data_IF_873910053340
#
_entry.id   IF_873910053340
#
_cell.length_a   1.000
_cell.length_b   1.000
_cell.length_c   1.000
_cell.angle_alpha   90.00
_cell.angle_beta   90.00
_cell.angle_gamma   90.00
#
_symmetry.space_group_name_H-M   'P 1'
#
loop_
_entity.id
_entity.type
_entity.pdbx_description
1 polymer ?
#
# COMPACT_ATOMS: atom_id res chain seq x y z
N UNK A 1 24.28 -22.63 8.34
CA UNK A 1 23.42 -22.66 7.06
C UNK A 1 22.30 -22.64 8.00
N UNK A 2 21.51 -21.56 8.40
CA UNK A 2 20.09 -21.37 8.97
C UNK A 2 18.83 -21.61 7.93
N UNK A 3 18.38 -23.11 7.78
CA UNK A 3 17.85 -23.41 6.64
C UNK A 3 16.23 -22.65 7.26
N UNK A 4 15.89 -22.18 8.06
CA UNK A 4 14.78 -21.65 8.66
C UNK A 4 14.70 -20.03 8.20
N UNK A 5 15.48 -19.40 8.51
CA UNK A 5 15.83 -18.14 7.85
C UNK A 5 15.76 -18.04 6.53
N UNK A 6 16.84 -19.03 5.76
CA UNK A 6 16.73 -19.18 3.99
C UNK A 6 15.26 -19.83 3.49
N UNK A 7 14.46 -19.94 4.20
CA UNK A 7 13.35 -20.55 4.04
C UNK A 7 12.31 -19.18 4.05
N UNK A 8 12.50 -18.64 5.12
CA UNK A 8 11.97 -17.14 5.28
C UNK A 8 12.29 -15.82 4.27
N UNK A 9 13.26 -15.93 3.64
CA UNK A 9 14.12 -15.08 2.78
C UNK A 9 13.34 -15.35 1.86
N UNK A 10 13.37 -16.82 1.05
CA UNK A 10 12.89 -16.91 -0.20
C UNK A 10 10.84 -17.03 0.21
N UNK A 11 10.80 -17.09 0.86
CA UNK A 11 9.06 -16.65 1.01
C UNK A 11 8.75 -15.57 0.56
N UNK A 12 9.69 -14.42 1.64
CA UNK A 12 9.66 -12.79 1.01
C UNK A 12 9.90 -12.50 0.17
N UNK A 13 11.11 -13.23 -1.08
CA UNK A 13 11.54 -12.91 -2.16
C UNK A 13 10.13 -13.23 -3.27
N UNK A 14 9.37 -14.16 -2.57
CA UNK A 14 8.31 -14.53 -3.68
C UNK A 14 6.90 -13.41 -3.56
N UNK A 15 7.24 -13.10 -2.34
CA UNK A 15 5.68 -11.80 -1.76
C UNK A 15 6.24 -10.29 -2.53
N UNK A 16 7.28 -10.26 -2.30
CA UNK A 16 7.77 -9.09 -3.17
C UNK A 16 7.52 -9.35 -4.79
N UNK A 17 7.96 -10.43 -5.37
CA UNK A 17 8.13 -10.33 -6.76
C UNK A 17 6.55 -10.41 -6.35
N UNK A 18 5.76 -11.20 -6.27
CA UNK A 18 4.40 -11.23 -6.33
C UNK A 18 3.72 -9.81 -6.53
N UNK A 19 3.95 -8.67 -5.50
CA UNK A 19 3.75 -7.58 -5.26
C UNK A 19 4.15 -6.69 -6.39
N UNK A 20 5.29 -7.07 -7.45
CA UNK A 20 5.84 -6.17 -8.38
C UNK A 20 4.95 -6.52 -9.83
N UNK A 21 4.66 -7.92 -10.13
CA UNK A 21 4.12 -8.50 -11.06
C UNK A 21 2.31 -8.03 -10.94
N UNK A 22 2.01 -8.00 -9.60
CA UNK A 22 0.36 -7.82 -9.75
C UNK A 22 0.39 -5.77 -9.62
N UNK A 23 1.60 -5.08 -9.76
CA UNK A 23 1.58 -4.32 -9.57
C UNK A 23 1.24 -3.62 -11.33
N UNK A 24 2.19 -4.61 -12.22
CA UNK A 24 2.45 -3.89 -13.12
C UNK A 24 0.82 -4.73 -14.50
N UNK A 25 1.18 -5.84 -13.97
CA UNK A 25 0.23 -7.02 -14.98
C UNK A 25 -1.42 -6.99 -14.31
N UNK A 26 -1.96 -7.08 -12.98
CA UNK A 26 -2.92 -6.88 -12.52
C UNK A 26 -3.04 -8.23 -12.01
N UNK A 27 -3.63 -8.55 -11.22
CA UNK A 27 -3.72 -9.40 -9.66
C UNK A 27 -4.15 -11.29 -10.66
N UNK A 28 -3.99 -11.10 -11.80
CA UNK A 28 -4.88 -12.36 -12.29
C UNK A 28 -3.18 -12.34 -13.09
N UNK A 29 -2.32 -11.74 -13.44
CA UNK A 29 -0.91 -12.06 -13.84
C UNK A 29 -0.31 -13.83 -13.90
N UNK A 30 0.29 -14.69 -14.57
CA UNK A 30 0.81 -16.03 -14.86
C UNK A 30 1.46 -15.98 -13.35
N UNK A 31 1.45 -16.97 -12.67
CA UNK A 31 2.59 -16.81 -11.33
C UNK A 31 4.09 -17.63 -12.03
N UNK A 32 4.53 -17.76 -13.30
CA UNK A 32 5.05 -18.29 -13.79
C UNK A 32 6.13 -16.53 -13.79
N UNK A 33 5.18 -15.37 -13.80
CA UNK A 33 6.30 -14.63 -13.87
C UNK A 33 6.82 -13.94 -12.29
N UNK A 34 6.07 -14.59 -11.84
CA UNK A 34 6.44 -14.20 -9.85
C UNK A 34 7.53 -15.12 -9.75
N UNK A 35 7.29 -16.51 -10.19
CA UNK A 35 8.68 -16.87 -10.27
C UNK A 35 9.91 -17.02 -10.94
N UNK A 36 9.89 -16.39 -12.08
CA UNK A 36 11.05 -15.88 -12.59
C UNK A 36 11.35 -14.50 -12.03
N UNK A 37 10.72 -13.36 -11.56
CA UNK A 37 10.91 -12.35 -10.98
C UNK A 37 11.60 -12.80 -9.50
N UNK A 38 11.19 -13.17 -8.46
CA UNK A 38 11.48 -13.93 -7.80
C UNK A 38 12.44 -15.08 -7.75
N UNK A 39 13.67 -15.81 -9.09
CA UNK A 39 14.63 -16.10 -9.24
C UNK A 39 14.18 -17.44 -8.77
N UNK A 40 12.86 -18.03 -8.17
CA UNK A 40 12.97 -19.46 -7.94
C UNK A 40 11.89 -20.22 -8.62
N UNK A 41 12.50 -21.84 -8.97
CA UNK A 41 11.29 -22.43 -9.83
C UNK A 41 10.14 -22.75 -9.57
N UNK A 42 9.12 -22.70 -10.41
CA UNK A 42 7.57 -22.85 -9.86
C UNK A 42 6.94 -23.87 -9.19
N UNK A 43 8.02 -24.96 -9.10
CA UNK A 43 7.39 -25.54 -8.08
C UNK A 43 8.05 -25.15 -6.79
N UNK A 44 8.82 -24.46 -6.50
CA UNK A 44 9.28 -23.90 -5.12
C UNK A 44 8.14 -22.82 -4.81
N UNK A 45 7.76 -21.73 -5.81
CA UNK A 45 6.54 -21.20 -5.07
C UNK A 45 5.27 -21.80 -5.23
N UNK A 46 4.97 -22.69 -5.70
CA UNK A 46 3.80 -23.52 -5.28
C UNK A 46 4.53 -24.18 -3.91
N UNK A 47 5.30 -25.12 -3.48
CA UNK A 47 5.42 -25.18 -2.19
C UNK A 47 5.41 -24.31 -1.22
N UNK A 48 5.72 -22.89 -1.38
CA UNK A 48 5.61 -21.76 -0.50
C UNK A 48 4.28 -21.10 -0.29
N UNK A 49 3.46 -21.64 -1.53
CA UNK A 49 2.02 -20.84 -1.82
C UNK A 49 0.96 -22.16 -2.57
N UNK A 50 0.71 -23.07 -1.93
CA UNK A 50 -0.27 -24.04 -2.65
C UNK A 50 -1.40 -23.38 -3.34
N UNK A 51 -1.57 -22.10 -3.23
CA UNK A 51 -2.96 -21.84 -4.29
C UNK A 51 -2.69 -20.24 -4.44
N UNK A 52 -3.14 -19.89 -5.63
CA UNK A 52 -2.78 -18.19 -6.11
C UNK A 52 -3.42 -17.29 -4.55
N UNK A 53 -4.24 -18.16 -3.84
CA UNK A 53 -4.93 -16.93 -2.85
C UNK A 53 -4.05 -17.13 -1.79
N UNK A 54 -3.90 -17.98 -1.55
CA UNK A 54 -2.52 -18.27 -0.67
C UNK A 54 -1.45 -17.10 -0.68
N UNK A 55 -0.72 -16.91 -2.31
CA UNK A 55 -0.02 -16.22 -2.73
C UNK A 55 -0.71 -14.04 -2.17
N UNK A 56 -2.22 -13.79 -2.84
CA UNK A 56 -2.47 -12.81 -2.92
C UNK A 56 -2.91 -12.49 -0.92
N UNK A 57 -3.42 -13.27 -0.59
CA UNK A 57 -3.46 -13.25 0.96
C UNK A 57 -2.00 -12.98 2.11
N UNK A 58 -0.85 -13.64 1.48
CA UNK A 58 0.39 -12.93 1.77
C UNK A 58 0.92 -11.86 1.16
N UNK A 59 0.59 -11.56 0.19
CA UNK A 59 1.08 -9.94 -0.66
C UNK A 59 0.09 -9.09 0.00
N UNK A 60 -1.12 -9.27 0.42
CA UNK A 60 -2.08 -8.41 1.38
C UNK A 60 -1.50 -7.88 2.31
N UNK A 61 -1.11 -8.78 3.48
CA UNK A 61 -0.69 -9.13 4.55
C UNK A 61 0.63 -7.84 5.14
N UNK A 62 1.84 -8.41 3.84
CA UNK A 62 2.95 -7.73 3.57
C UNK A 62 2.33 -6.27 3.47
N UNK A 63 1.81 -5.83 2.95
CA UNK A 63 1.26 -4.54 1.97
C UNK A 63 0.71 -3.66 3.14
N UNK A 64 -0.44 -4.29 3.86
CA UNK A 64 -0.95 -3.69 5.54
C UNK A 64 -0.12 -3.92 6.22
N UNK A 65 1.14 -4.15 6.80
CA UNK A 65 2.13 -4.06 7.44
C UNK A 65 2.87 -2.84 7.17
N UNK A 66 3.66 -2.50 5.92
CA UNK A 66 4.23 -1.77 5.34
C UNK A 66 3.68 -0.48 5.98
N UNK A 67 2.36 -0.36 5.44
CA UNK A 67 1.65 1.06 5.74
C UNK A 67 1.28 0.95 7.28
N UNK A 68 1.09 -0.03 7.73
CA UNK A 68 1.05 0.07 9.30
C UNK A 68 2.77 0.47 10.10
N UNK A 69 3.67 -0.11 9.18
CA UNK A 69 5.08 1.02 9.89
C UNK A 69 5.48 2.26 9.29
N UNK A 70 4.70 2.08 8.24
CA UNK A 70 5.24 4.05 7.18
C UNK A 70 4.14 5.40 8.81
N UNK A 71 2.79 4.45 9.02
CA UNK A 71 2.11 5.32 9.82
C UNK A 71 2.92 4.90 11.55
N UNK A 72 3.24 4.34 11.90
CA UNK A 72 4.16 4.48 12.94
C UNK A 72 5.44 4.96 13.07
N UNK A 73 6.16 5.51 12.32
CA UNK A 73 7.61 5.94 11.99
C UNK A 73 6.97 7.51 11.72
N UNK A 74 5.82 8.08 11.13
CA UNK A 74 5.38 9.18 10.98
C UNK A 74 5.09 9.46 12.27
N UNK A 75 4.09 8.44 13.08
CA UNK A 75 3.15 9.01 14.39
C UNK A 75 4.46 9.33 15.58
N UNK A 76 5.95 8.37 15.24
CA UNK A 76 6.54 8.88 16.18
C UNK A 76 7.16 9.90 15.76
N UNK A 77 7.64 10.37 14.77
CA UNK A 77 8.24 11.73 14.31
C UNK A 77 7.46 13.12 14.26
N UNK A 78 5.87 12.87 14.52
CA UNK A 78 5.42 13.91 14.61
C UNK A 78 5.01 14.84 15.36
N UNK A 79 5.65 14.50 16.90
CA UNK A 79 6.11 15.80 17.72
C UNK A 79 7.13 16.30 17.63
N UNK A 80 8.27 15.96 16.76
CA UNK A 80 9.40 16.78 16.78
C UNK A 80 9.15 17.66 14.80
N UNK A 81 8.97 17.23 14.11
CA UNK A 81 8.70 17.77 12.91
C UNK A 81 7.48 17.17 12.25
N UNK A 82 5.93 17.99 12.16
CA UNK A 82 4.90 16.99 12.17
C UNK A 82 4.79 17.47 10.20
N UNK A 83 5.40 18.31 9.95
CA UNK A 83 5.77 18.77 8.47
C UNK A 83 6.02 17.40 7.49
N UNK A 84 7.57 17.22 8.14
CA UNK A 84 8.46 16.07 7.41
C UNK A 84 7.85 14.43 7.79
N UNK A 85 6.86 14.35 8.95
CA UNK A 85 6.59 13.31 9.15
C UNK A 85 5.59 13.10 8.18
N UNK A 86 4.62 13.85 7.71
CA UNK A 86 3.68 13.48 7.44
C UNK A 86 3.66 13.55 5.63
N UNK A 87 4.77 14.35 5.18
CA UNK A 87 5.57 14.14 3.57
C UNK A 87 6.14 13.05 3.48
N UNK A 88 6.84 12.45 4.64
CA UNK A 88 7.32 10.87 4.45
C UNK A 88 6.54 9.90 4.49
N UNK A 89 5.39 9.96 4.80
CA UNK A 89 4.67 9.00 4.89
C UNK A 89 3.68 9.11 4.02
N UNK A 90 3.32 9.88 3.73
CA UNK A 90 2.28 10.07 1.78
C UNK A 90 3.73 9.68 1.10
N UNK A 91 4.50 9.62 0.85
CA UNK A 91 6.04 9.39 -0.24
C UNK A 91 5.97 8.36 0.29
N UNK A 92 5.88 7.62 1.22
CA UNK A 92 6.20 6.16 1.55
C UNK A 92 4.99 5.39 0.87
N UNK A 93 3.61 6.09 0.75
CA UNK A 93 2.34 5.24 0.47
C UNK A 93 2.24 5.24 -0.94
N UNK A 94 2.84 6.91 -1.37
CA UNK A 94 2.81 6.59 -2.99
C UNK A 94 3.62 5.11 -3.79
N UNK A 95 4.80 4.88 -2.80
CA UNK A 95 5.96 4.00 -3.09
C UNK A 95 5.41 2.79 -3.46
N UNK A 96 4.19 2.66 -2.16
CA UNK A 96 3.67 1.06 -2.13
C UNK A 96 2.76 1.01 -3.59
N UNK A 97 2.49 1.88 -4.16
CA UNK A 97 1.63 1.69 -5.10
C UNK A 97 0.45 1.14 -4.77
N UNK A 98 -0.60 1.84 -3.91
CA UNK A 98 -1.54 0.87 -3.23
C UNK A 98 -2.56 1.13 -4.37
N UNK A 99 -2.60 1.26 -5.87
CA UNK A 99 -4.14 1.77 -6.28
C UNK A 99 -4.10 0.50 -6.84
N UNK A 100 -3.28 -0.27 -7.07
CA UNK A 100 -2.75 -1.59 -7.95
C UNK A 100 -3.15 -2.89 -7.28
N UNK A 101 -2.82 -2.93 -6.07
CA UNK A 101 -3.42 -3.88 -4.86
C UNK A 101 -4.94 -4.17 -4.18
N UNK A 102 -5.63 -2.64 -3.99
CA UNK A 102 -6.58 -2.39 -3.69
C UNK A 102 -7.52 -3.73 -4.59
N UNK A 103 -7.65 -3.18 -5.65
CA UNK A 103 -8.98 -4.14 -6.33
C UNK A 103 -8.46 -5.38 -6.06
N UNK A 104 -7.36 -6.06 -5.80
CA UNK A 104 -7.28 -7.55 -5.77
C UNK A 104 -8.00 -7.75 -4.22
N UNK A 105 -7.58 -7.02 -3.57
CA UNK A 105 -8.36 -7.11 -2.29
C UNK A 105 -9.70 -6.58 -1.81
N UNK A 106 -10.28 -6.01 -2.65
CA UNK A 106 -11.88 -5.57 -2.42
C UNK A 106 -12.55 -5.88 -3.51
N UNK A 107 -12.07 -6.63 -4.56
CA UNK A 107 -12.72 -8.20 -5.56
C UNK A 107 -13.85 -9.03 -4.39
N UNK A 108 -12.95 -9.55 -3.13
CA UNK A 108 -13.51 -10.25 -2.53
C UNK A 108 -14.40 -8.92 -1.76
N UNK A 109 -15.42 -9.58 -1.24
CA UNK A 109 -16.27 -9.26 -0.43
C UNK A 109 -15.58 -8.72 1.34
N UNK A 110 -15.20 -7.76 1.37
CA UNK A 110 -14.44 -7.70 3.03
C UNK A 110 -15.20 -8.32 4.53
N UNK A 111 -16.38 -9.82 3.86
CA UNK A 111 -16.40 -10.52 4.97
C UNK A 111 -16.03 -11.89 4.36
N UNK A 112 -14.78 -12.19 2.84
CA UNK A 112 -14.33 -13.50 2.86
C UNK A 112 -12.79 -13.34 2.41
N UNK A 113 -12.39 -12.41 3.19
CA UNK A 113 -10.68 -11.91 3.55
C UNK A 113 -10.15 -12.80 4.70
N UNK A 114 -9.32 -13.55 4.26
CA UNK A 114 -8.65 -14.19 5.37
C UNK A 114 -8.55 -13.44 6.52
N UNK A 115 -8.94 -14.60 7.63
CA UNK A 115 -8.74 -14.13 8.96
C UNK A 115 -7.19 -12.92 9.16
N UNK A 116 -6.19 -13.56 9.12
CA UNK A 116 -4.95 -12.85 9.38
C UNK A 116 -4.90 -11.23 8.41
N UNK A 117 -5.81 -11.21 7.27
CA UNK A 117 -5.64 -10.04 6.72
C UNK A 117 -6.22 -9.10 7.35
N UNK A 118 -7.56 -9.65 8.34
CA UNK A 118 -8.50 -8.90 9.05
C UNK A 118 -7.84 -8.33 10.05
N UNK A 119 -7.28 -9.34 10.87
CA UNK A 119 -6.04 -8.75 11.86
C UNK A 119 -5.25 -7.45 11.72
N UNK A 120 -4.84 -7.81 10.56
CA UNK A 120 -3.18 -6.56 10.45
C UNK A 120 -3.76 -5.50 10.01
N UNK A 121 -5.36 -5.95 9.35
CA UNK A 121 -5.77 -4.65 8.53
C UNK A 121 -6.68 -3.68 9.79
N UNK A 122 -7.17 -4.17 10.77
CA UNK A 122 -7.96 -3.66 11.72
C UNK A 122 -6.40 -2.86 12.51
N UNK A 123 -5.25 -3.29 12.80
CA UNK A 123 -4.31 -2.28 13.59
C UNK A 123 -3.79 -1.57 12.83
N UNK A 124 -3.74 -2.03 11.55
CA UNK A 124 -3.35 -1.05 10.27
C UNK A 124 -4.06 0.55 10.15
N UNK A 125 -5.45 -0.05 10.51
CA UNK A 125 -6.51 0.90 10.39
C UNK A 125 -6.68 2.16 11.25
N UNK A 126 -6.10 1.76 12.75
CA UNK A 126 -6.14 2.14 14.01
C UNK A 126 -5.04 3.20 14.10
N UNK A 127 -4.00 2.61 13.45
CA UNK A 127 -2.37 3.73 13.38
C UNK A 127 -2.46 4.66 12.04
N UNK A 128 -3.22 4.71 11.02
CA UNK A 128 -3.56 5.44 10.30
C UNK A 128 -4.50 6.23 10.99
N UNK A 129 -5.46 6.20 11.57
CA UNK A 129 -6.60 7.06 12.10
C UNK A 129 -5.72 7.76 13.38
N UNK A 130 -4.61 7.15 13.97
CA UNK A 130 -4.13 8.24 14.94
C UNK A 130 -2.78 8.86 14.02
N UNK A 131 -2.39 8.66 12.83
CA UNK A 131 -1.45 9.47 12.33
C UNK A 131 -1.82 10.54 11.82
N UNK A 132 -3.02 10.28 11.16
CA UNK A 132 -3.97 11.65 10.57
C UNK A 132 -4.31 12.32 11.67
N UNK A 133 -5.27 11.57 12.66
CA UNK A 133 -5.63 12.59 13.66
C UNK A 133 -4.33 13.69 14.44
N UNK A 134 -3.32 13.19 14.27
CA UNK A 134 -1.95 13.92 15.04
C UNK A 134 -1.76 14.90 13.69
N UNK A 135 -1.71 14.54 12.32
CA UNK A 135 -1.75 15.58 11.19
C UNK A 135 -2.79 16.78 11.43
N UNK A 136 -3.74 16.42 11.46
CA UNK A 136 -4.83 17.22 11.83
C UNK A 136 -4.37 18.14 13.05
N UNK A 137 -4.32 17.92 14.13
CA UNK A 137 -3.63 18.33 15.31
C UNK A 137 -2.84 19.43 14.98
N UNK A 138 -1.28 19.01 14.10
CA UNK A 138 -1.24 19.58 13.98
C UNK A 138 -1.11 20.60 12.37
N UNK A 139 -2.74 21.48 12.33
CA UNK A 139 -2.76 21.95 11.23
C UNK A 139 -2.47 21.64 9.92
N UNK A 140 -2.02 20.34 9.40
CA UNK A 140 -1.52 20.07 8.00
C UNK A 140 -2.71 19.74 7.30
N UNK A 141 -3.45 19.17 7.99
CA UNK A 141 -4.27 18.20 7.26
C UNK A 141 -6.18 18.87 7.84
N UNK A 142 -7.01 18.91 6.98
CA UNK A 142 -8.15 19.66 7.53
C UNK A 142 -8.73 18.44 8.04
N UNK A 143 -9.61 19.04 9.09
CA UNK A 143 -10.17 17.95 10.30
C UNK A 143 -11.44 17.16 9.70
N UNK A 144 -12.22 16.86 8.24
CA UNK A 144 -12.91 16.50 7.83
C UNK A 144 -12.80 15.22 7.03
N UNK A 145 -11.56 15.25 6.83
CA UNK A 145 -11.27 14.18 6.22
C UNK A 145 -10.73 12.72 7.00
N UNK A 146 -11.24 11.54 6.50
CA UNK A 146 -11.49 10.45 6.95
C UNK A 146 -10.58 9.64 6.69
N UNK A 147 -9.48 8.48 7.50
CA UNK A 147 -8.24 7.88 7.35
C UNK A 147 -8.75 7.51 6.45
N UNK A 148 -9.98 6.36 6.02
CA UNK A 148 -10.30 5.49 4.31
C UNK A 148 -9.83 6.30 3.68
N UNK A 149 -10.81 7.83 3.49
CA UNK A 149 -11.17 8.27 2.18
C UNK A 149 -9.64 8.75 1.60
N UNK A 150 -8.52 9.11 2.87
CA UNK A 150 -7.22 10.19 2.48
C UNK A 150 -6.56 8.31 1.69
N UNK A 151 -6.52 6.80 2.69
CA UNK A 151 -5.79 5.68 1.61
C UNK A 151 -6.58 5.77 0.14
N UNK A 152 -8.01 5.66 0.14
CA UNK A 152 -8.31 5.32 -1.17
C UNK A 152 -8.19 6.73 -2.28
N UNK A 153 -8.14 7.87 -1.78
CA UNK A 153 -8.12 9.01 -3.09
C UNK A 153 -6.67 8.58 -3.26
N UNK A 154 -5.25 8.16 -2.11
CA UNK A 154 -3.98 8.05 -2.73
C UNK A 154 -3.92 6.79 -3.57
N UNK A 155 -4.45 5.79 -3.08
CA UNK A 155 -4.61 4.46 -3.91
C UNK A 155 -5.37 4.83 -5.57
N UNK A 156 -6.48 6.04 -5.85
CA UNK A 156 -6.83 6.25 -6.97
C UNK A 156 -5.97 6.76 -8.06
N UNK A 157 -4.99 7.54 -7.19
CA UNK A 157 -4.54 8.77 -7.71
C UNK A 157 -2.86 7.90 -8.23
N UNK A 158 -2.54 7.44 -7.69
CA UNK A 158 -1.62 6.02 -7.69
C UNK A 158 -1.95 5.17 -8.47
N UNK A 159 -2.63 4.58 -9.30
CA UNK A 159 -3.09 3.19 -9.69
C UNK A 159 -2.72 3.25 -11.04
N UNK A 160 -1.64 2.41 -11.55
CA UNK A 160 -1.48 2.39 -13.20
C UNK A 160 -2.53 2.57 -14.31
N UNK A 161 -2.07 3.92 -14.66
CA UNK A 161 -3.19 4.00 -15.99
C UNK A 161 -2.20 3.43 -17.10
N UNK A 162 -3.02 3.95 -18.42
CA UNK A 162 -2.59 3.82 -19.54
C UNK A 162 -1.16 4.03 -19.81
N UNK A 163 -0.38 2.70 -20.21
CA UNK A 163 1.23 2.69 -20.40
C UNK A 163 1.13 3.82 -21.57
N UNK A 164 0.58 4.21 -22.14
CA UNK A 164 0.44 5.76 -22.88
C UNK A 164 0.90 7.12 -21.64
N UNK A 165 0.09 6.90 -20.83
CA UNK A 165 0.71 7.87 -20.25
C UNK A 165 2.20 8.45 -19.17
N UNK A 166 3.02 7.05 -18.88
CA UNK A 166 4.07 6.96 -18.04
C UNK A 166 5.07 7.82 -18.69
N UNK A 167 5.14 7.28 -20.27
CA UNK A 167 5.89 8.19 -21.42
C UNK A 167 6.11 9.57 -21.75
N UNK A 168 4.79 9.64 -21.80
CA UNK A 168 4.40 10.66 -22.17
C UNK A 168 4.27 11.95 -20.91
N UNK A 169 3.62 11.35 -19.82
CA UNK A 169 3.28 12.10 -19.02
C UNK A 169 4.49 11.72 -17.63
N UNK A 170 5.44 11.88 -17.89
CA UNK A 170 6.47 10.92 -16.23
C UNK A 170 5.89 11.66 -15.15
N UNK A 171 5.60 12.77 -14.81
CA UNK A 171 5.46 13.43 -13.86
C UNK A 171 3.84 13.85 -13.50
N UNK A 172 3.07 13.00 -13.90
CA UNK A 172 1.26 13.10 -13.64
C UNK A 172 1.19 12.40 -12.34
N UNK A 173 1.73 11.93 -11.71
CA UNK A 173 1.22 11.03 -10.95
C UNK A 173 2.08 12.02 -9.25
N UNK A 174 3.07 12.44 -9.79
CA UNK A 174 3.76 13.17 -8.55
C UNK A 174 3.09 14.58 -8.20
N UNK A 175 2.86 15.12 -9.40
CA UNK A 175 1.62 16.33 -9.60
C UNK A 175 0.22 16.19 -9.37
N UNK A 176 -0.53 15.13 -9.20
CA UNK A 176 -2.07 14.99 -8.81
C UNK A 176 -1.34 14.68 -7.71
N UNK A 177 -0.38 13.70 -6.83
CA UNK A 177 -0.70 13.85 -5.37
C UNK A 177 -0.41 15.41 -4.91
N UNK A 178 0.92 15.98 -5.03
CA UNK A 178 1.06 17.66 -4.96
C UNK A 178 -0.38 18.69 -5.07
N UNK A 179 -1.04 18.06 -5.99
CA UNK A 179 -2.42 19.09 -5.60
C UNK A 179 -3.42 18.58 -4.82
N UNK A 180 -3.83 17.34 -4.54
CA UNK A 180 -4.29 16.68 -3.60
C UNK A 180 -3.80 17.09 -2.40
N UNK A 181 -2.60 16.83 -2.05
CA UNK A 181 -2.10 16.85 -0.95
C UNK A 181 -2.43 18.64 -0.58
N UNK A 182 -1.82 19.59 -1.28
CA UNK A 182 -2.52 21.19 -1.48
C UNK A 182 -3.71 21.34 -0.99
N UNK A 183 -5.08 20.68 -1.30
CA UNK A 183 -6.65 20.38 -1.11
C UNK A 183 -6.28 19.85 0.36
N UNK A 184 -5.79 19.51 1.00
CA UNK A 184 -5.92 18.90 2.41
C UNK A 184 -5.77 19.88 3.39
N UNK A 185 -5.50 20.66 3.17
CA UNK A 185 -4.87 21.94 3.76
C UNK A 185 -6.00 22.17 4.62
N UNK A 186 -6.08 22.90 6.00
CA UNK A 186 -6.84 23.22 6.64
C UNK A 186 -8.12 24.39 6.20
N UNK A 187 -7.26 25.21 5.25
CA UNK A 187 -7.65 26.47 4.32
C UNK A 187 -8.31 26.52 3.33
N UNK A 188 -9.06 24.97 2.99
CA UNK A 188 -9.16 24.48 1.84
C UNK A 188 -10.68 24.80 2.04
N UNK A 189 -11.93 24.71 0.63
CA UNK A 189 -12.83 24.94 0.80
C UNK A 189 -13.35 23.41 0.97
N UNK A 190 -15.01 24.02 1.96
CA UNK A 190 -15.53 22.60 1.65
C UNK A 190 -15.89 21.82 0.99
N UNK A 191 -15.74 20.22 1.02
CA UNK A 191 -15.83 19.10 0.74
C UNK A 191 -17.13 19.00 0.34
N UNK A 192 -17.69 18.59 -0.98
CA UNK A 192 -19.11 17.70 -0.94
C UNK A 192 -19.22 16.75 -0.26
N UNK A 193 -20.56 16.76 0.73
CA UNK A 193 -20.93 15.71 1.58
C UNK A 193 -21.41 14.09 0.59
#
# INVERSE_FOLDING_TARGET
>A
VNVRADARERRNAIVDAARAVFTERGHDAPLDAVAELAKVGIATLYRNFPTREDLVTAVAVATLTDVREAADVALTAMPTDPTSAWHTLVDRLVELRLGALIPALVERSFTELAPEVLAVREVTKAKMTATIGAAQSAGLVRPDLQPLEFVMALAKLTRPQIELSDEAMPNLVPRLVAVFMAGLRPDGTDLPV
#
